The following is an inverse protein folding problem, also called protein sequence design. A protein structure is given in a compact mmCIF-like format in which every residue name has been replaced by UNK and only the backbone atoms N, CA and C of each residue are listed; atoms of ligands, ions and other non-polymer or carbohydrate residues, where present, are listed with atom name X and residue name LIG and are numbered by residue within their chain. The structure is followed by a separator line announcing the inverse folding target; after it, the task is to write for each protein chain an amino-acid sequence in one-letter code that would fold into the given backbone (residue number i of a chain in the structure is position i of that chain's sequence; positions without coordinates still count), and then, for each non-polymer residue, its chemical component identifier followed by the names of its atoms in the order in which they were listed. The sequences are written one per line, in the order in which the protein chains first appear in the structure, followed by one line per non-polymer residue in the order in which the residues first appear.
data_IF_315150526495
#
_entry.id   IF_315150526495
#
_cell.length_a   1.000
_cell.length_b   1.000
_cell.length_c   1.000
_cell.angle_alpha   90.00
_cell.angle_beta   90.00
_cell.angle_gamma   90.00
#
_symmetry.space_group_name_H-M   'P 1'
#
loop_
_entity.id
_entity.type
_entity.pdbx_description
1 polymer ?
#
# COMPACT_ATOMS: atom_id res chain seq x y z
N UNK A 1 23.52 -12.73 -102.77
CA UNK A 1 22.37 -13.89 -101.61
C UNK A 1 22.50 -13.45 -100.71
N UNK A 2 21.62 -12.27 -100.01
CA UNK A 2 21.25 -11.42 -98.99
C UNK A 2 20.61 -12.00 -97.82
N UNK A 3 21.05 -12.52 -96.70
CA UNK A 3 20.03 -12.83 -96.29
C UNK A 3 19.24 -11.43 -94.96
N UNK A 4 18.09 -11.92 -95.07
CA UNK A 4 16.88 -11.09 -94.45
C UNK A 4 17.34 -11.02 -92.78
N UNK A 5 17.47 -9.75 -92.33
CA UNK A 5 17.45 -9.77 -90.97
C UNK A 5 15.82 -9.24 -90.53
N UNK A 6 15.12 -9.93 -89.41
CA UNK A 6 14.17 -10.05 -89.14
C UNK A 6 14.53 -9.48 -87.54
N UNK A 7 14.17 -8.79 -86.70
CA UNK A 7 13.10 -8.23 -86.33
C UNK A 7 12.46 -8.64 -84.93
N UNK A 8 12.81 -7.67 -84.23
CA UNK A 8 11.77 -7.48 -82.95
C UNK A 8 11.74 -8.14 -81.58
N UNK A 9 12.05 -7.53 -80.34
CA UNK A 9 11.50 -6.85 -79.72
C UNK A 9 11.53 -6.73 -77.86
N UNK A 10 12.07 -5.56 -77.82
CA UNK A 10 11.54 -5.34 -76.15
C UNK A 10 10.59 -6.70 -75.31
N UNK A 11 10.67 -6.87 -74.17
CA UNK A 11 10.22 -6.17 -72.87
C UNK A 11 10.89 -6.12 -71.86
N UNK A 12 11.74 -5.65 -71.21
CA UNK A 12 11.91 -5.80 -70.05
C UNK A 12 11.45 -5.82 -68.93
N UNK A 13 11.22 -5.94 -67.78
CA UNK A 13 10.27 -6.12 -66.41
C UNK A 13 11.17 -6.20 -65.90
N UNK A 14 11.37 -5.02 -64.79
CA UNK A 14 11.94 -4.71 -63.40
C UNK A 14 10.75 -4.78 -62.41
N UNK A 15 10.49 -5.45 -62.01
CA UNK A 15 9.70 -5.65 -60.95
C UNK A 15 10.57 -4.71 -59.90
N UNK A 16 10.24 -3.69 -59.34
CA UNK A 16 11.11 -2.67 -58.19
C UNK A 16 10.19 -3.16 -57.23
N UNK A 17 10.49 -3.93 -56.12
CA UNK A 17 9.56 -4.20 -55.19
C UNK A 17 9.83 -3.26 -53.91
N UNK A 18 9.26 -2.02 -54.16
CA UNK A 18 9.56 -1.83 -52.51
C UNK A 18 8.79 -1.88 -51.33
N UNK A 19 9.04 -2.61 -50.80
CA UNK A 19 8.78 -2.74 -49.09
C UNK A 19 9.23 -1.33 -48.61
N UNK A 20 7.76 -0.92 -48.18
CA UNK A 20 7.36 0.49 -47.01
C UNK A 20 7.31 -0.76 -46.13
N UNK A 21 8.48 -0.67 -45.10
CA UNK A 21 8.41 -0.53 -43.97
C UNK A 21 7.73 0.66 -43.16
N UNK A 22 6.11 0.23 -42.65
CA UNK A 22 5.57 0.84 -41.90
C UNK A 22 5.81 0.82 -40.89
N UNK A 23 7.32 1.36 -40.30
CA UNK A 23 7.66 1.46 -38.96
C UNK A 23 6.91 2.54 -38.51
N UNK A 24 5.68 1.77 -37.58
CA UNK A 24 4.59 2.19 -36.86
C UNK A 24 5.56 2.33 -35.21
N UNK A 25 6.03 3.47 -35.22
CA UNK A 25 7.11 3.84 -34.21
C UNK A 25 5.62 3.90 -33.02
N UNK A 26 4.91 2.84 -32.55
CA UNK A 26 4.45 2.80 -31.33
C UNK A 26 5.64 3.35 -29.91
N UNK A 27 5.19 4.70 -29.74
CA UNK A 27 5.91 5.25 -28.50
C UNK A 27 5.71 4.55 -27.61
N UNK A 28 6.04 3.63 -27.10
CA UNK A 28 6.21 3.01 -25.82
C UNK A 28 6.23 4.02 -25.06
N UNK A 29 4.97 4.35 -24.31
CA UNK A 29 4.98 4.91 -22.82
C UNK A 29 5.51 4.19 -22.17
N UNK A 30 6.63 3.54 -21.71
CA UNK A 30 7.51 2.53 -21.12
C UNK A 30 6.78 3.02 -19.54
N UNK A 31 5.99 1.70 -19.48
CA UNK A 31 4.86 1.62 -18.15
C UNK A 31 5.42 1.35 -16.99
N UNK A 32 6.85 1.23 -17.29
CA UNK A 32 8.14 0.59 -16.20
C UNK A 32 8.50 1.56 -15.32
N UNK A 33 8.47 2.98 -15.32
CA UNK A 33 10.17 3.86 -14.26
C UNK A 33 8.68 4.11 -13.04
N UNK A 34 8.91 3.09 -11.95
CA UNK A 34 8.81 3.32 -10.48
C UNK A 34 9.46 4.09 -9.95
N UNK A 35 9.32 5.12 -8.92
CA UNK A 35 9.51 6.27 -8.37
C UNK A 35 9.26 5.87 -6.80
N UNK A 36 10.34 5.06 -5.85
CA UNK A 36 10.39 4.72 -4.70
C UNK A 36 10.37 6.02 -4.16
N UNK A 37 9.60 6.14 -2.70
CA UNK A 37 9.78 7.37 -2.35
C UNK A 37 10.12 7.30 -0.75
N UNK A 38 10.35 7.55 0.41
CA UNK A 38 10.48 7.56 1.94
C UNK A 38 9.15 8.25 2.57
N UNK A 39 8.58 6.99 2.95
CA UNK A 39 7.52 7.53 3.74
C UNK A 39 7.59 7.00 5.44
N UNK A 40 7.14 8.48 6.29
CA UNK A 40 7.18 8.28 7.75
C UNK A 40 5.93 8.71 8.13
N UNK A 41 5.52 8.18 8.97
CA UNK A 41 4.01 9.11 9.60
C UNK A 41 4.38 8.93 11.63
N UNK A 42 3.13 9.82 11.79
CA UNK A 42 3.47 10.02 13.56
C UNK A 42 1.82 10.14 13.42
N UNK A 43 1.27 10.42 14.69
CA UNK A 43 0.04 10.50 15.30
C UNK A 43 -0.58 9.52 16.40
N UNK A 44 -1.82 10.35 16.74
CA UNK A 44 -2.52 9.75 18.22
C UNK A 44 -4.02 8.96 18.01
N UNK A 45 -4.49 8.31 18.18
CA UNK A 45 -5.74 7.87 17.88
C UNK A 45 -6.80 7.39 19.49
N UNK A 46 -7.87 6.60 18.77
CA UNK A 46 -8.57 6.34 19.97
C UNK A 46 -9.43 4.77 19.19
N UNK A 47 -8.70 3.66 19.92
CA UNK A 47 -9.80 2.27 19.48
C UNK A 47 -11.24 2.43 20.23
N UNK A 48 -12.14 2.55 19.93
CA UNK A 48 -13.75 2.75 20.66
C UNK A 48 -13.94 1.66 20.96
N UNK A 49 -13.55 0.42 20.66
CA UNK A 49 -14.48 -1.16 21.02
C UNK A 49 -13.81 -1.81 21.82
N UNK A 50 -11.83 -0.48 22.08
CA UNK A 50 -11.08 -1.90 22.57
C UNK A 50 -10.22 -3.27 21.84
N UNK A 51 -10.04 -3.45 22.48
CA UNK A 51 -9.39 -5.36 22.08
C UNK A 51 -10.68 -6.33 21.82
N UNK A 52 -11.27 -6.96 20.32
CA UNK A 52 -12.20 -7.46 19.93
C UNK A 52 -11.70 -9.03 19.60
N UNK A 53 -11.78 -10.02 19.30
CA UNK A 53 -12.01 -11.15 18.63
C UNK A 53 -13.07 -11.11 17.51
N UNK A 54 -12.50 -12.18 16.29
CA UNK A 54 -13.59 -12.45 15.09
C UNK A 54 -14.81 -12.72 15.80
N UNK A 55 -15.70 -12.37 15.29
CA UNK A 55 -15.74 -12.29 14.29
C UNK A 55 -16.08 -10.07 13.73
N UNK A 56 -15.86 -10.07 15.07
CA UNK A 56 -15.96 -8.54 15.35
C UNK A 56 -14.58 -7.74 14.80
N UNK A 57 -14.68 -6.46 14.49
CA UNK A 57 -13.68 -5.42 14.60
C UNK A 57 -13.97 -4.25 15.57
N UNK A 58 -12.72 -3.68 16.03
CA UNK A 58 -12.36 -2.68 16.99
C UNK A 58 -12.48 -1.50 15.84
N UNK A 59 -13.39 -0.44 15.85
CA UNK A 59 -13.05 0.40 15.30
C UNK A 59 -12.19 1.63 15.72
N UNK A 60 -11.30 2.25 14.98
CA UNK A 60 -10.42 3.27 15.73
C UNK A 60 -10.30 4.41 14.21
N UNK A 61 -9.56 6.09 14.94
CA UNK A 61 -9.49 6.90 14.42
C UNK A 61 -8.42 7.11 14.76
N UNK A 62 -7.49 8.05 13.99
CA UNK A 62 -6.56 8.96 14.05
C UNK A 62 -5.99 9.95 13.57
N UNK A 63 -5.16 10.92 14.13
CA UNK A 63 -4.87 11.62 13.32
C UNK A 63 -3.01 12.44 13.37
N UNK A 64 -2.55 12.89 12.75
CA UNK A 64 -1.48 13.10 12.57
C UNK A 64 -0.07 13.24 11.40
N UNK A 65 0.55 13.72 11.35
CA UNK A 65 1.62 13.86 10.01
C UNK A 65 2.23 12.74 9.34
N UNK A 66 2.25 13.04 8.45
CA UNK A 66 2.74 12.00 7.56
C UNK A 66 3.42 12.71 5.79
N UNK A 67 4.76 12.11 5.74
CA UNK A 67 5.20 12.57 4.51
C UNK A 67 4.35 12.42 3.48
N UNK A 68 4.02 13.42 2.61
CA UNK A 68 3.25 13.23 1.01
C UNK A 68 1.82 13.38 1.39
N UNK A 69 1.19 13.14 2.76
CA UNK A 69 0.15 13.81 2.99
C UNK A 69 0.13 15.10 3.50
N UNK A 70 0.83 15.35 4.60
CA UNK A 70 0.82 16.24 5.44
C UNK A 70 0.46 15.97 6.83
N UNK A 71 -0.55 17.12 7.07
CA UNK A 71 -1.41 16.70 8.21
C UNK A 71 -2.63 15.82 7.78
N UNK A 72 -3.15 14.53 8.26
CA UNK A 72 -4.16 13.78 7.98
C UNK A 72 -5.04 13.34 9.09
N UNK A 73 -6.18 12.71 8.69
CA UNK A 73 -7.17 12.09 9.65
C UNK A 73 -6.98 10.84 9.02
N UNK A 74 -7.71 9.85 9.98
CA UNK A 74 -7.80 8.29 9.46
C UNK A 74 -9.02 8.40 8.94
N UNK A 75 -9.90 6.99 8.32
CA UNK A 75 -11.09 6.61 8.47
C UNK A 75 -11.14 5.37 8.14
N UNK A 76 -12.39 4.83 8.61
CA UNK A 76 -12.44 3.41 8.13
C UNK A 76 -11.32 2.52 9.17
N UNK A 77 -10.86 2.92 9.86
CA UNK A 77 -9.95 2.24 10.79
C UNK A 77 -10.30 1.04 11.39
N UNK A 78 -9.98 -0.24 11.36
CA UNK A 78 -10.50 -1.07 12.11
C UNK A 78 -9.14 -2.44 12.13
N UNK A 79 -9.58 -3.22 13.07
CA UNK A 79 -8.94 -4.04 13.52
C UNK A 79 -9.48 -5.31 14.40
N UNK A 80 -9.07 -6.63 14.46
CA UNK A 80 -9.37 -7.69 14.73
C UNK A 80 -8.64 -8.46 15.07
N UNK A 81 -8.25 -9.07 16.49
CA UNK A 81 -7.41 -9.85 17.09
C UNK A 81 -7.46 -11.07 16.92
N UNK A 82 -6.97 -11.98 16.00
CA UNK A 82 -7.06 -12.79 15.50
C UNK A 82 -6.41 -14.37 16.31
N UNK A 83 -5.53 -13.95 17.41
CA UNK A 83 -5.05 -14.89 18.71
C UNK A 83 -3.99 -14.16 19.52
N UNK A 84 -4.63 -14.71 20.18
CA UNK A 84 -4.20 -14.09 22.05
C UNK A 84 -3.95 -15.58 23.32
N UNK A 85 -2.55 -14.99 23.43
CA UNK A 85 -1.89 -16.49 24.72
C UNK A 85 -1.64 -15.29 25.77
N UNK A 86 -2.40 -15.72 26.59
CA UNK A 86 -2.43 -14.73 27.85
C UNK A 86 -1.77 -15.45 28.41
N UNK A 87 -0.62 -16.07 28.64
CA UNK A 87 0.71 -16.69 29.54
C UNK A 87 1.67 -15.60 28.90
N UNK A 88 1.81 -15.16 27.45
CA UNK A 88 2.51 -14.85 27.31
C UNK A 88 2.77 -12.96 26.65
N UNK A 89 0.81 -13.17 26.89
CA UNK A 89 0.40 -11.71 26.60
C UNK A 89 0.75 -10.87 24.94
N UNK A 90 1.08 -12.45 24.21
CA UNK A 90 1.42 -12.00 23.06
C UNK A 90 0.31 -12.71 21.47
N UNK A 91 -0.25 -11.80 20.92
CA UNK A 91 -1.29 -12.20 19.96
C UNK A 91 -0.77 -11.54 18.07
N UNK A 92 -1.71 -11.57 17.77
CA UNK A 92 -1.82 -11.29 16.51
C UNK A 92 -3.13 -10.61 15.76
N UNK A 93 -2.96 -9.72 14.46
CA UNK A 93 -4.19 -8.90 14.38
C UNK A 93 -3.90 -8.68 13.25
N UNK A 94 -5.56 -8.12 12.09
CA UNK A 94 -5.33 -7.66 11.06
C UNK A 94 -6.14 -6.53 10.99
N UNK A 95 -6.52 -5.84 9.88
CA UNK A 95 -7.26 -4.88 9.82
C UNK A 95 -6.99 -3.70 8.27
N UNK A 96 -7.41 -2.61 8.26
CA UNK A 96 -7.51 -1.87 7.57
C UNK A 96 -7.36 -0.39 7.78
N UNK A 97 -7.12 0.53 7.41
CA UNK A 97 -7.17 1.74 7.62
C UNK A 97 -7.26 2.66 6.16
N UNK A 98 -7.98 3.64 5.98
CA UNK A 98 -7.90 4.87 4.76
C UNK A 98 -7.06 6.10 6.09
N UNK A 99 -5.87 6.78 5.42
CA UNK A 99 -5.39 7.94 5.74
C UNK A 99 -5.80 8.84 4.51
N UNK A 100 -6.48 9.96 5.23
CA UNK A 100 -7.12 11.21 4.69
C UNK A 100 -6.13 12.43 4.69
N UNK A 101 -5.82 12.76 3.53
CA UNK A 101 -4.79 14.36 3.65
C UNK A 101 -5.77 15.37 3.72
N UNK A 102 -5.34 16.35 3.84
CA UNK A 102 -6.23 17.84 4.23
C UNK A 102 -6.64 18.30 3.09
N UNK A 103 -6.70 17.91 1.50
CA UNK A 103 -7.22 18.31 0.65
C UNK A 103 -8.32 17.30 0.44
N UNK A 104 -8.42 15.99 1.25
CA UNK A 104 -9.31 15.19 0.26
C UNK A 104 -8.91 13.89 -0.13
N UNK A 105 -7.41 13.98 -0.29
CA UNK A 105 -6.89 13.14 -0.91
C UNK A 105 -6.60 11.69 -0.58
N UNK A 106 -7.24 10.08 -0.64
CA UNK A 106 -6.76 9.23 0.21
C UNK A 106 -6.16 7.98 -0.28
N UNK A 107 -5.24 7.25 0.91
CA UNK A 107 -4.51 6.77 0.86
C UNK A 107 -4.81 5.27 1.65
N UNK A 108 -5.31 4.16 0.97
CA UNK A 108 -6.00 3.35 1.59
C UNK A 108 -4.71 2.17 1.83
N UNK A 109 -5.35 2.07 3.18
CA UNK A 109 -3.92 0.75 3.85
C UNK A 109 -4.42 -0.98 3.82
N UNK A 110 -3.94 -1.76 4.09
CA UNK A 110 -4.43 -2.81 4.50
C UNK A 110 -3.24 -3.70 5.02
N UNK A 111 -3.75 -4.16 6.62
CA UNK A 111 -2.34 -4.75 7.44
C UNK A 111 -2.23 -6.46 6.88
N UNK A 112 -1.58 -6.72 5.67
CA UNK A 112 -0.92 -7.39 5.44
C UNK A 112 0.39 -7.81 4.99
N UNK A 113 0.98 -8.37 5.58
CA UNK A 113 2.60 -8.41 5.37
C UNK A 113 2.73 -9.31 4.06
N UNK A 114 2.54 -8.64 3.12
CA UNK A 114 2.66 -9.20 1.43
C UNK A 114 4.08 -9.21 1.22
N UNK A 115 4.88 -8.57 2.24
CA UNK A 115 6.45 -8.25 1.50
C UNK A 115 7.49 -8.49 2.68
N UNK A 116 7.14 -8.55 3.99
CA UNK A 116 8.24 -8.79 4.83
C UNK A 116 8.22 -10.17 5.10
N UNK A 117 9.17 -11.09 5.09
CA UNK A 117 9.30 -12.25 5.49
C UNK A 117 8.76 -12.77 7.07
N UNK A 118 8.95 -11.99 7.82
CA UNK A 118 9.33 -11.79 9.48
C UNK A 118 7.76 -11.84 9.53
N UNK A 119 6.79 -11.18 8.94
CA UNK A 119 5.02 -10.74 9.58
C UNK A 119 4.10 -11.92 8.68
N UNK A 120 3.90 -12.71 8.95
CA UNK A 120 3.53 -14.13 8.54
C UNK A 120 1.90 -13.77 8.14
N UNK A 121 1.55 -12.73 7.70
CA UNK A 121 0.79 -11.77 6.74
C UNK A 121 -0.24 -11.25 8.05
N UNK A 122 0.04 -11.45 9.28
CA UNK A 122 -1.04 -10.68 10.58
C UNK A 122 0.57 -9.84 11.58
N UNK A 123 -0.23 -9.09 11.98
CA UNK A 123 0.37 -7.95 12.42
C UNK A 123 0.69 -8.93 13.95
N UNK A 124 1.03 -8.28 15.12
CA UNK A 124 1.85 -9.12 16.35
C UNK A 124 1.43 -7.75 17.06
N UNK A 125 0.65 -8.00 17.68
CA UNK A 125 0.48 -7.24 19.56
C UNK A 125 1.23 -7.77 20.31
N UNK A 126 1.94 -7.04 21.48
CA UNK A 126 2.20 -7.63 22.67
C UNK A 126 1.64 -6.63 24.45
N UNK A 127 1.65 -7.28 24.72
CA UNK A 127 0.98 -6.56 26.18
C UNK A 127 2.15 -6.85 27.46
N UNK A 128 2.41 -5.11 27.85
CA UNK A 128 3.57 -5.28 29.02
C UNK A 128 2.11 -4.83 30.42
N UNK A 129 2.47 -5.82 31.10
CA UNK A 129 1.64 -5.67 32.60
C UNK A 129 2.17 -4.47 33.47
N UNK A 130 1.55 -3.75 34.13
CA UNK A 130 1.76 -2.57 34.87
C UNK A 130 1.69 -3.04 36.38
N UNK A 131 2.47 -2.76 37.32
CA UNK A 131 1.86 -2.83 38.65
C UNK A 131 0.79 -2.02 39.22
N UNK A 132 -0.04 -1.55 38.83
CA UNK A 132 -1.25 -1.40 38.73
C UNK A 132 -2.28 -2.04 38.59
N UNK A 133 -2.26 -2.99 37.94
CA UNK A 133 -2.82 -4.30 37.08
C UNK A 133 -3.89 -3.53 35.60
N UNK A 134 -2.98 -2.68 34.93
CA UNK A 134 -3.28 -2.12 33.38
C UNK A 134 -2.36 -2.62 32.30
N UNK A 135 -2.72 -2.98 31.34
CA UNK A 135 -1.67 -3.45 30.50
C UNK A 135 -1.47 -2.30 29.33
N UNK A 136 0.00 -1.93 29.10
CA UNK A 136 0.16 -1.39 27.70
C UNK A 136 0.38 -2.03 26.42
N UNK A 137 -0.32 -2.00 25.87
CA UNK A 137 -0.46 -2.92 24.36
C UNK A 137 0.39 -2.07 23.26
N UNK A 138 1.18 -2.76 22.43
CA UNK A 138 2.07 -2.42 21.67
C UNK A 138 1.72 -3.71 20.39
N UNK A 139 1.26 -2.79 19.13
CA UNK A 139 1.13 -2.92 17.62
C UNK A 139 2.14 -2.68 16.88
N UNK A 140 2.55 -4.07 15.71
CA UNK A 140 3.68 -3.74 15.47
C UNK A 140 2.69 -4.51 13.88
N UNK A 141 2.95 -3.95 12.60
CA UNK A 141 2.14 -4.08 11.14
C UNK A 141 3.12 -3.63 10.31
N UNK A 142 2.92 -4.27 8.98
CA UNK A 142 3.28 -3.90 7.97
C UNK A 142 1.96 -3.46 6.95
N UNK A 143 2.12 -1.98 6.87
CA UNK A 143 1.03 -1.77 6.09
C UNK A 143 1.34 -1.05 4.70
N UNK A 144 0.17 -2.13 3.91
CA UNK A 144 0.85 -1.84 2.38
C UNK A 144 -0.59 -1.30 1.91
N UNK A 145 0.17 -0.42 0.87
CA UNK A 145 -1.52 0.36 0.09
C UNK A 145 -1.88 -0.55 -0.85
N UNK A 146 -3.81 0.20 -0.75
CA UNK A 146 -4.44 -0.36 -2.28
C UNK A 146 -4.41 0.20 -3.11
N UNK A 147 -3.53 0.43 -4.21
CA UNK A 147 -3.34 1.24 -5.12
C UNK A 147 -4.36 1.55 -5.88
N UNK A 148 -5.51 0.50 -5.95
CA UNK A 148 -6.92 0.68 -6.43
C UNK A 148 -8.30 1.23 -5.68
N UNK A 149 -7.55 1.63 -4.47
CA UNK A 149 -8.69 2.29 -3.42
C UNK A 149 -7.52 3.42 -3.32
N UNK A 150 -6.97 3.94 -3.92
CA UNK A 150 -6.59 5.52 -3.26
C UNK A 150 -7.15 6.04 -4.69
N UNK A 151 -6.67 7.54 -3.82
CA UNK A 151 -7.65 8.48 -4.73
C UNK A 151 -6.69 10.01 -4.68
N UNK A 152 -7.30 10.74 -5.49
CA UNK A 152 -6.02 12.00 -5.93
C UNK A 152 -4.72 11.74 -6.15
N UNK A 153 -3.59 12.52 -5.17
CA UNK A 153 -2.39 12.13 -5.57
C UNK A 153 -2.11 10.68 -5.64
N UNK A 154 -2.56 9.86 -4.53
CA UNK A 154 -2.21 8.54 -4.51
C UNK A 154 -2.72 7.85 -5.51
N UNK A 155 -3.51 7.85 -6.42
CA UNK A 155 -3.98 7.08 -7.42
C UNK A 155 -2.69 6.72 -8.06
N UNK A 156 -1.55 7.09 -7.71
CA UNK A 156 -0.28 6.96 -8.60
C UNK A 156 0.36 5.92 -7.70
N UNK A 157 -0.35 5.64 -6.50
CA UNK A 157 1.00 4.57 -6.02
C UNK A 157 0.57 3.20 -6.77
N UNK A 158 1.14 2.63 -6.11
CA UNK A 158 1.84 1.14 -7.39
C UNK A 158 2.07 -0.01 -6.42
N UNK A 159 2.70 0.08 -5.03
CA UNK A 159 3.29 -0.47 -4.16
C UNK A 159 3.92 0.16 -2.89
N UNK A 160 4.63 -0.32 -2.70
CA UNK A 160 5.51 0.17 -1.41
C UNK A 160 4.73 -0.37 -0.19
N UNK A 161 5.70 -0.17 1.21
CA UNK A 161 4.92 -0.65 2.68
C UNK A 161 5.70 0.31 3.70
N UNK A 162 5.05 0.29 4.83
CA UNK A 162 6.02 0.82 5.69
C UNK A 162 5.47 -0.19 7.16
N UNK A 163 6.41 0.15 8.18
CA UNK A 163 5.97 -0.75 9.41
C UNK A 163 5.76 0.21 10.81
N UNK A 164 4.67 0.41 11.11
CA UNK A 164 3.68 0.79 12.01
C UNK A 164 3.76 0.33 13.14
N UNK A 165 4.30 1.30 14.69
CA UNK A 165 4.10 0.70 15.59
C UNK A 165 3.01 1.61 16.39
N UNK A 166 2.52 1.06 17.27
CA UNK A 166 1.61 1.72 17.75
C UNK A 166 1.49 1.49 18.93
N UNK A 167 1.66 2.15 20.05
CA UNK A 167 1.53 1.92 21.79
C UNK A 167 0.11 2.40 22.48
N UNK A 168 -0.31 1.65 23.64
CA UNK A 168 -1.81 2.27 23.86
C UNK A 168 -1.13 3.28 25.23
N UNK A 169 -2.21 3.83 25.62
CA UNK A 169 -2.42 4.37 26.88
C UNK A 169 -2.72 3.07 27.61
N UNK A 170 -2.51 2.83 29.37
CA UNK A 170 -2.63 1.60 29.98
C UNK A 170 -4.40 1.44 29.92
N UNK A 171 -4.83 0.15 29.54
CA UNK A 171 -5.86 -0.23 29.50
C UNK A 171 -6.03 -0.91 30.93
N UNK A 172 -7.42 -0.26 31.41
CA UNK A 172 -7.82 -1.78 32.71
C UNK A 172 -8.35 -3.05 32.09
N UNK A 173 -8.21 -4.10 33.32
CA UNK A 173 -8.83 -4.67 33.09
C UNK A 173 -10.57 -4.89 33.44
N UNK A 174 -11.06 -5.80 32.31
CA UNK A 174 -11.04 -6.70 31.95
C UNK A 174 -10.24 -6.19 30.30
N UNK A 175 -9.24 -6.23 29.88
CA UNK A 175 -8.30 -5.77 28.70
C UNK A 175 -9.27 -5.54 27.29
N UNK A 176 -10.09 -6.54 27.48
CA UNK A 176 -11.58 -6.64 25.77
C UNK A 176 -11.95 -5.99 26.44
N UNK A 177 -12.83 -5.51 24.76
CA UNK A 177 -14.00 -4.57 25.20
C UNK A 177 -13.75 -3.24 25.90
N UNK A 178 -12.62 -2.67 26.31
CA UNK A 178 -12.33 -1.07 27.06
C UNK A 178 -11.84 -0.74 25.61
N UNK A 179 -12.07 0.90 25.55
CA UNK A 179 -11.38 1.53 24.80
C UNK A 179 -10.52 2.09 25.46
N UNK A 180 -9.63 2.07 24.23
CA UNK A 180 -7.91 3.13 24.50
C UNK A 180 -7.46 3.88 23.87
N UNK A 181 -7.15 4.72 24.21
CA UNK A 181 -5.76 5.59 23.53
C UNK A 181 -4.50 5.36 22.95
N UNK A 182 -3.51 5.41 22.15
CA UNK A 182 -2.76 5.46 21.41
C UNK A 182 -2.00 6.39 20.77
N UNK A 183 -0.58 6.17 21.02
CA UNK A 183 -0.03 6.49 19.88
C UNK A 183 0.71 6.03 18.93
N UNK A 184 1.22 6.44 17.61
CA UNK A 184 1.70 5.70 16.23
C UNK A 184 2.60 6.09 15.46
N UNK A 185 3.79 5.55 15.11
CA UNK A 185 4.96 6.11 14.29
C UNK A 185 5.16 4.96 13.59
N UNK A 186 5.88 5.07 12.19
CA UNK A 186 6.05 4.68 11.23
C UNK A 186 6.86 4.91 10.26
N UNK A 187 7.30 4.16 9.97
CA UNK A 187 8.98 4.63 8.72
C UNK A 187 8.85 3.06 7.74
N UNK A 188 8.94 3.46 5.94
CA UNK A 188 9.37 2.92 4.67
C UNK A 188 9.32 3.70 4.03
N UNK A 189 8.32 2.88 2.49
CA UNK A 189 8.19 3.68 1.65
C UNK A 189 7.17 3.68 0.59
N UNK A 190 6.34 4.30 0.12
CA UNK A 190 5.83 4.36 -1.18
C UNK A 190 6.17 4.47 -2.51
N UNK A 191 5.82 3.85 -3.09
CA UNK A 191 5.86 3.40 -4.79
C UNK A 191 5.27 4.32 -5.88
N UNK A 192 5.47 4.93 -6.67
CA UNK A 192 4.39 5.72 -7.66
C UNK A 192 5.12 5.15 -8.80
N UNK A 193 4.09 5.26 -10.10
CA UNK A 193 4.21 4.88 -11.45
C UNK A 193 5.10 6.58 -12.01
N UNK A 194 6.04 6.44 -12.30
CA UNK A 194 6.42 7.91 -13.05
C UNK A 194 5.51 8.37 -14.44
N UNK A 195 5.37 10.03 -14.75
CA UNK A 195 5.26 10.44 -16.06
C UNK A 195 3.70 10.10 -16.18
N UNK A 196 2.90 10.77 -15.14
CA UNK A 196 1.74 11.34 -15.23
C UNK A 196 1.71 12.64 -14.85
N UNK A 197 2.03 13.68 -15.45
CA UNK A 197 1.72 15.19 -15.09
C UNK A 197 -0.25 15.46 -15.02
#
# INVERSE_FOLDING_TARGET
MTPKRIGFGLVALSAAFVLACIITEAQGKDPSKVVTKPFKVDGEGDSVTGLVFPPLFSCHDATGTATHLGAYTTKDGKFSIESFDPATLIGEFHGSVVFVAANGDELKFTYQASANPELDGTGKFYGVPQEDGTLIATFIQEFTPVPEESTGRFAKVTGGSFIMTATSEPVPAPYFGVPFAFTWEGEGSLEFAAGIK
#
